data_IF_932344505959
#
_entry.id   IF_932344505959
#
_cell.length_a   1.000
_cell.length_b   1.000
_cell.length_c   1.000
_cell.angle_alpha   90.00
_cell.angle_beta   90.00
_cell.angle_gamma   90.00
#
_symmetry.space_group_name_H-M   'P 1'
#
loop_
_entity.id
_entity.type
_entity.pdbx_description
1 polymer ?
#
# COMPACT_ATOMS: atom_id res chain seq x y z
N UNK A 1 7.72 51.08 -14.33
CA UNK A 1 7.53 49.86 -14.43
C UNK A 1 9.03 49.41 -13.62
N UNK A 2 8.73 48.43 -12.85
CA UNK A 2 10.22 48.24 -12.24
C UNK A 2 9.94 46.54 -12.00
N UNK A 3 10.92 45.51 -12.56
CA UNK A 3 10.61 43.96 -12.86
C UNK A 3 11.01 43.28 -11.29
N UNK A 4 10.03 42.93 -10.63
CA UNK A 4 10.34 41.93 -9.18
C UNK A 4 10.66 40.95 -9.41
N UNK A 5 12.40 40.93 -9.25
CA UNK A 5 13.34 39.80 -9.32
C UNK A 5 13.03 38.97 -8.58
N UNK A 6 12.28 37.76 -8.59
CA UNK A 6 11.89 36.26 -8.22
C UNK A 6 13.07 35.96 -7.90
N UNK A 7 13.41 36.05 -6.55
CA UNK A 7 14.45 35.32 -5.89
C UNK A 7 13.80 33.68 -6.03
N UNK A 8 15.13 32.98 -6.02
CA UNK A 8 14.55 31.26 -6.53
C UNK A 8 14.63 31.06 -4.76
N UNK A 9 13.62 30.40 -4.50
CA UNK A 9 12.92 29.97 -3.13
C UNK A 9 13.57 28.89 -3.32
N UNK A 10 15.01 28.66 -2.16
CA UNK A 10 15.56 27.36 -1.55
C UNK A 10 14.26 26.75 -0.87
N UNK A 11 14.27 25.28 -1.43
CA UNK A 11 13.26 24.74 -0.57
C UNK A 11 14.02 24.83 1.22
N UNK A 12 13.17 25.42 2.29
CA UNK A 12 13.26 25.35 3.25
C UNK A 12 13.02 23.81 3.47
N UNK A 13 13.87 22.83 3.22
CA UNK A 13 13.49 21.68 4.11
C UNK A 13 14.14 21.28 5.16
N UNK A 14 13.68 21.01 6.42
CA UNK A 14 13.67 20.89 7.58
C UNK A 14 15.10 19.54 7.77
N UNK A 15 16.02 19.87 8.62
CA UNK A 15 17.31 18.76 8.46
C UNK A 15 16.90 17.55 8.00
N UNK A 16 15.61 17.14 8.49
CA UNK A 16 15.28 15.27 8.07
C UNK A 16 15.12 14.95 6.35
N UNK A 17 14.69 16.31 5.96
CA UNK A 17 14.05 16.05 4.94
C UNK A 17 15.32 16.25 3.95
N UNK A 18 16.53 16.30 3.90
CA UNK A 18 17.65 16.42 3.79
C UNK A 18 18.62 15.04 4.03
N UNK A 19 18.00 14.15 4.74
CA UNK A 19 19.00 12.77 5.40
C UNK A 19 19.11 12.01 3.92
N UNK A 20 20.22 11.02 4.21
CA UNK A 20 20.01 9.95 3.09
C UNK A 20 18.80 8.83 3.20
N UNK A 21 18.20 8.78 2.83
CA UNK A 21 17.27 7.37 2.07
C UNK A 21 18.07 6.10 3.61
N UNK A 22 18.83 6.05 3.64
CA UNK A 22 19.19 4.79 5.08
C UNK A 22 19.15 5.22 6.24
N UNK A 23 18.91 6.65 6.52
CA UNK A 23 18.95 6.72 7.59
C UNK A 23 17.27 6.99 8.17
N UNK A 24 16.29 7.71 7.13
CA UNK A 24 15.08 8.03 7.45
C UNK A 24 14.07 6.38 7.11
N UNK A 25 14.97 5.34 6.57
CA UNK A 25 14.75 4.01 7.11
C UNK A 25 14.41 3.62 8.02
N UNK A 26 15.74 3.73 8.35
CA UNK A 26 15.73 3.36 10.19
C UNK A 26 14.90 4.08 11.36
N UNK A 27 15.07 5.04 11.25
CA UNK A 27 13.92 5.90 11.69
C UNK A 27 12.62 5.59 11.62
N UNK A 28 12.06 5.34 10.54
CA UNK A 28 10.89 4.99 9.97
C UNK A 28 9.97 3.80 10.92
N UNK A 29 11.74 2.37 10.38
CA UNK A 29 11.46 1.28 11.52
C UNK A 29 11.73 1.43 12.79
N UNK A 30 11.71 2.43 13.68
CA UNK A 30 11.74 2.63 15.18
C UNK A 30 10.44 3.33 15.57
N UNK A 31 9.80 3.82 14.27
CA UNK A 31 8.52 4.53 14.76
C UNK A 31 6.78 3.03 15.26
N UNK A 32 6.74 3.86 16.36
CA UNK A 32 5.73 2.73 16.96
C UNK A 32 4.45 3.33 15.89
N UNK A 33 4.05 4.02 15.15
CA UNK A 33 2.93 4.33 14.62
C UNK A 33 3.33 5.25 13.58
N UNK A 34 3.30 4.15 12.20
CA UNK A 34 3.99 5.45 10.79
C UNK A 34 2.92 6.03 10.33
N UNK A 35 1.55 6.09 10.67
CA UNK A 35 0.11 7.44 10.14
C UNK A 35 0.70 8.64 9.97
N UNK A 36 1.93 9.30 11.53
CA UNK A 36 2.07 10.77 11.72
C UNK A 36 3.09 11.41 10.62
N UNK A 37 4.10 10.17 10.58
CA UNK A 37 5.33 10.77 9.91
C UNK A 37 5.11 11.03 8.57
N UNK A 38 4.35 10.44 7.64
CA UNK A 38 4.71 11.05 5.75
C UNK A 38 3.84 12.60 5.90
N UNK A 39 3.26 13.37 7.00
CA UNK A 39 2.70 14.15 7.38
C UNK A 39 3.66 15.65 7.68
N UNK A 40 5.01 15.07 8.19
CA UNK A 40 5.78 16.40 8.66
C UNK A 40 6.12 17.22 7.32
N UNK A 41 7.10 16.20 6.29
CA UNK A 41 7.15 16.83 4.81
C UNK A 41 6.98 16.08 3.43
N UNK A 42 7.44 16.92 2.34
CA UNK A 42 6.93 16.31 1.04
C UNK A 42 7.92 15.20 0.69
N UNK A 43 9.60 15.12 1.30
CA UNK A 43 10.31 13.94 0.83
C UNK A 43 10.05 12.69 1.73
N UNK A 44 10.16 13.16 2.96
CA UNK A 44 9.27 11.88 4.05
C UNK A 44 7.96 11.48 3.08
N UNK A 45 6.89 12.05 2.67
CA UNK A 45 5.95 11.90 2.10
C UNK A 45 5.79 10.46 1.12
N UNK A 46 6.93 11.54 -0.37
CA UNK A 46 7.42 10.22 -1.22
C UNK A 46 8.05 8.99 -0.74
N UNK A 47 9.11 9.34 0.17
CA UNK A 47 9.71 8.16 1.07
C UNK A 47 9.14 7.12 1.35
N UNK A 48 7.86 7.29 2.43
CA UNK A 48 7.08 6.51 2.99
C UNK A 48 6.17 6.35 2.07
N UNK A 49 5.64 6.96 0.83
CA UNK A 49 4.72 6.09 -0.05
C UNK A 49 5.13 4.67 -0.62
N UNK A 50 6.48 4.78 -1.26
CA UNK A 50 7.29 3.54 -1.84
C UNK A 50 6.69 2.09 -0.92
N UNK A 51 6.42 1.37 -1.81
CA UNK A 51 5.93 -0.09 -1.45
C UNK A 51 7.09 -1.03 -0.70
N UNK A 52 7.88 -0.72 -1.09
CA UNK A 52 9.09 -1.08 -0.17
C UNK A 52 9.07 -0.98 1.20
N UNK A 53 9.69 0.70 1.42
CA UNK A 53 9.63 1.15 2.65
C UNK A 53 8.36 -0.03 3.43
N UNK A 54 7.51 0.67 2.76
CA UNK A 54 6.15 0.24 3.98
C UNK A 54 6.62 -1.25 3.71
N UNK A 55 6.84 -2.30 3.14
CA UNK A 55 7.03 -3.74 3.30
C UNK A 55 7.87 -4.25 4.22
N UNK A 56 9.12 -3.22 4.04
CA UNK A 56 10.52 -3.82 4.89
C UNK A 56 9.61 -3.94 6.76
N UNK A 57 8.92 -2.24 6.95
CA UNK A 57 8.18 -1.50 7.93
C UNK A 57 7.48 -2.59 8.57
N UNK A 58 6.25 -3.71 7.81
CA UNK A 58 5.51 -4.12 8.66
C UNK A 58 6.33 -5.77 8.54
N UNK A 59 7.39 -5.95 8.06
CA UNK A 59 8.39 -7.36 8.03
C UNK A 59 9.20 -7.19 9.30
N UNK A 60 9.72 -6.33 9.61
CA UNK A 60 10.56 -5.90 10.94
C UNK A 60 9.69 -5.93 11.89
N UNK A 61 8.37 -5.10 11.97
CA UNK A 61 7.59 -4.83 13.06
C UNK A 61 6.85 -6.41 13.62
N UNK A 62 6.61 -7.02 12.84
CA UNK A 62 5.81 -7.96 12.97
C UNK A 62 5.73 -9.42 12.60
N UNK A 63 7.22 -9.30 11.67
CA UNK A 63 7.31 -10.40 11.03
C UNK A 63 6.66 -11.20 9.96
N UNK A 64 7.14 -11.93 9.44
CA UNK A 64 6.27 -12.62 8.08
C UNK A 64 5.02 -13.24 8.26
N UNK A 65 4.91 -13.66 9.34
CA UNK A 65 3.23 -14.48 9.52
C UNK A 65 2.30 -13.54 9.98
N UNK A 66 2.89 -12.13 10.56
CA UNK A 66 1.52 -11.19 11.00
C UNK A 66 1.44 -10.04 9.95
N UNK A 67 3.01 -9.65 9.02
CA UNK A 67 2.76 -8.41 8.22
C UNK A 67 1.78 -8.60 7.70
N UNK A 68 1.18 -9.49 6.88
CA UNK A 68 0.37 -9.43 5.97
C UNK A 68 -1.41 -8.76 6.66
N UNK A 69 -1.49 -9.66 8.00
CA UNK A 69 -2.81 -9.46 8.52
C UNK A 69 -2.50 -7.44 9.30
N UNK A 70 -1.51 -7.28 9.64
CA UNK A 70 -1.25 -5.56 9.87
C UNK A 70 -1.25 -5.65 8.59
N UNK A 71 -1.00 -5.30 7.84
CA UNK A 71 -0.95 -3.93 6.64
C UNK A 71 -2.09 -4.22 6.34
N UNK A 72 -3.46 -5.26 6.29
CA UNK A 72 -4.35 -4.91 6.13
C UNK A 72 -5.54 -4.32 7.18
N UNK A 73 -4.85 -4.24 8.60
CA UNK A 73 -5.59 -3.74 9.93
C UNK A 73 -5.29 -2.02 9.27
N UNK A 74 -4.66 -1.65 8.63
CA UNK A 74 -3.84 -0.29 7.84
C UNK A 74 -4.63 -0.17 6.55
N UNK A 75 -6.37 0.39 6.76
CA UNK A 75 -6.35 0.32 5.27
C UNK A 75 -5.55 1.64 4.85
N UNK A 76 -5.05 3.02 5.29
CA UNK A 76 -4.97 4.03 4.78
C UNK A 76 -3.35 3.77 3.80
N UNK A 77 -2.44 2.78 4.51
CA UNK A 77 -1.37 2.43 4.53
C UNK A 77 -1.29 1.06 3.57
N UNK A 78 -2.38 0.41 3.04
CA UNK A 78 -2.64 -0.74 2.98
C UNK A 78 -3.24 -0.41 1.03
N UNK A 79 -1.95 -0.77 -0.28
CA UNK A 79 -2.19 -0.42 -1.16
C UNK A 79 -1.90 -2.11 -2.09
N UNK A 80 -2.40 -2.19 -3.40
CA UNK A 80 -1.96 -3.25 -3.94
C UNK A 80 -0.82 -3.52 -4.25
N UNK A 81 0.74 -2.47 -4.31
CA UNK A 81 1.52 -2.32 -4.90
C UNK A 81 1.99 -2.76 -3.36
N UNK A 82 2.00 -2.40 -2.38
CA UNK A 82 1.99 -3.14 -0.65
C UNK A 82 1.71 -4.70 -0.51
N UNK A 83 0.65 -4.80 -1.04
CA UNK A 83 0.37 -6.36 -1.12
C UNK A 83 1.00 -7.02 -2.16
N UNK A 84 1.60 -6.26 -3.10
CA UNK A 84 2.68 -7.56 -3.84
C UNK A 84 4.11 -7.44 -3.15
N UNK A 85 4.50 -6.47 -2.70
CA UNK A 85 5.53 -6.07 -2.31
C UNK A 85 6.17 -7.01 -1.15
N UNK A 86 4.84 -6.86 -0.20
CA UNK A 86 5.12 -7.99 0.67
C UNK A 86 4.78 -9.58 0.83
N UNK A 87 4.28 -10.04 -0.79
CA UNK A 87 4.31 -11.59 -1.17
C UNK A 87 5.36 -11.13 -1.32
N UNK A 88 6.07 -10.84 -2.12
CA UNK A 88 7.31 -10.90 -3.64
C UNK A 88 8.70 -10.72 -1.81
N UNK A 89 8.44 -10.13 -1.39
CA UNK A 89 9.13 -10.47 0.13
C UNK A 89 8.98 -11.72 1.20
N UNK A 90 8.79 -12.64 0.99
CA UNK A 90 7.74 -13.49 1.35
C UNK A 90 7.18 -13.32 3.04
N UNK A 91 5.76 -12.43 2.64
CA UNK A 91 4.64 -12.46 3.51
C UNK A 91 4.16 -13.37 3.40
N UNK A 92 3.32 -14.13 4.51
CA UNK A 92 2.74 -15.51 4.66
C UNK A 92 1.12 -15.08 4.83
N UNK A 93 0.56 -15.58 3.79
CA UNK A 93 -1.06 -15.18 4.05
C UNK A 93 -1.55 -16.11 4.61
N UNK A 94 -2.45 -15.79 5.66
CA UNK A 94 -2.96 -16.73 6.15
C UNK A 94 -4.13 -17.51 5.29
N UNK A 95 -4.40 -19.14 6.22
CA UNK A 95 -5.12 -19.34 5.31
C UNK A 95 -6.42 -19.58 4.72
N UNK A 96 -6.96 -18.69 6.36
CA UNK A 96 -8.15 -18.38 6.17
C UNK A 96 -8.51 -16.91 5.38
N UNK A 97 -7.35 -15.99 4.57
CA UNK A 97 -7.61 -15.15 4.31
C UNK A 97 -7.87 -15.87 2.70
N UNK A 98 -7.16 -16.19 2.37
CA UNK A 98 -6.63 -17.59 1.29
C UNK A 98 -8.01 -17.69 0.48
N UNK A 99 -8.99 -19.18 1.85
CA UNK A 99 -10.16 -19.51 1.56
C UNK A 99 -10.84 -18.29 1.43
N UNK A 100 -11.09 -17.18 2.18
CA UNK A 100 -12.27 -16.08 1.61
C UNK A 100 -11.98 -15.59 0.41
N UNK A 101 -10.67 -15.29 0.45
CA UNK A 101 -10.72 -15.02 -0.79
C UNK A 101 -11.12 -15.81 -2.60
N UNK A 102 -10.95 -17.58 -2.34
CA UNK A 102 -11.31 -18.46 -2.71
C UNK A 102 -12.97 -18.21 -3.54
N UNK A 103 -13.34 -17.95 -1.76
CA UNK A 103 -14.98 -18.25 -2.11
C UNK A 103 -15.33 -16.71 -2.83
N UNK A 104 -14.97 -15.97 -2.19
CA UNK A 104 -15.43 -14.81 -3.46
C UNK A 104 -14.88 -14.93 -4.69
N UNK A 105 -14.26 -15.17 -5.28
CA UNK A 105 -13.72 -15.28 -6.82
C UNK A 105 -14.99 -15.99 -7.62
N UNK A 106 -15.00 -17.42 -6.38
CA UNK A 106 -16.34 -18.46 -7.05
C UNK A 106 -17.43 -17.24 -7.55
N UNK A 107 -17.48 -16.57 -6.34
CA UNK A 107 -19.01 -16.01 -6.43
C UNK A 107 -19.26 -15.37 -7.80
N UNK A 108 -17.85 -14.47 -7.42
CA UNK A 108 -17.73 -13.38 -8.86
C UNK A 108 -17.81 -14.34 -10.18
N UNK A 109 -17.65 -15.52 -10.25
CA UNK A 109 -17.13 -16.46 -11.52
C UNK A 109 -18.68 -16.57 -11.74
N UNK A 110 -19.42 -17.41 -10.70
CA UNK A 110 -20.55 -17.84 -10.93
C UNK A 110 -21.62 -16.70 -11.16
N UNK A 111 -21.48 -15.41 -11.06
CA UNK A 111 -22.52 -14.46 -11.30
C UNK A 111 -21.84 -14.07 -12.89
N UNK A 112 -20.87 -14.15 -13.20
CA UNK A 112 -20.57 -13.70 -14.79
C UNK A 112 -21.10 -14.83 -15.86
N UNK A 113 -20.96 -16.26 -15.28
CA UNK A 113 -21.42 -17.29 -16.24
C UNK A 113 -23.27 -16.74 -16.39
N UNK A 114 -23.58 -16.77 -14.82
CA UNK A 114 -25.31 -16.49 -15.25
C UNK A 114 -25.35 -15.39 -15.96
N UNK A 115 -24.66 -14.33 -16.11
CA UNK A 115 -25.32 -13.45 -17.39
C UNK A 115 -24.87 -13.95 -18.58
N UNK A 116 -24.05 -14.71 -19.05
CA UNK A 116 -23.60 -15.02 -20.40
C UNK A 116 -24.72 -15.86 -21.16
N UNK A 117 -25.82 -16.30 -20.66
CA UNK A 117 -26.61 -17.08 -21.24
C UNK A 117 -27.87 -16.80 -21.47
N UNK A 118 -27.95 -16.28 -22.86
CA UNK A 118 -28.84 -16.13 -23.42
C UNK A 118 -30.11 -16.94 -23.45
N UNK A 119 -31.21 -15.96 -22.96
CA UNK A 119 -32.56 -16.65 -22.43
C UNK A 119 -32.93 -17.15 -23.88
N UNK A 120 -32.74 -18.61 -23.76
CA UNK A 120 -33.28 -19.17 -24.62
C UNK A 120 -34.52 -19.33 -24.95
N UNK A 121 -35.47 -18.37 -25.70
CA UNK A 121 -36.98 -18.29 -25.57
C UNK A 121 -37.30 -19.50 -26.60
N UNK A 122 -38.62 -20.69 -25.62
CA UNK A 122 -38.64 -21.42 -26.23
C UNK A 122 -40.43 -20.85 -26.68
N UNK A 123 -40.17 -20.45 -27.98
CA UNK A 123 -41.38 -19.82 -28.39
C UNK A 123 -41.79 -21.93 -29.33
N UNK A 124 -43.09 -22.25 -28.54
CA UNK A 124 -43.57 -23.77 -28.89
C UNK A 124 -44.58 -23.43 -30.27
N UNK A 125 -44.86 -24.12 -31.15
CA UNK A 125 -45.63 -23.42 -32.08
C UNK A 125 -46.79 -24.82 -31.45
#
# INVERSE_FOLDING_TARGET
MTPRKSSPRKPQGGALASMPDEVLMKIWLLLAEPTNFPLICKSIREFTQRPDVRAKYFLSRHGRYLAMFHAMACPKLFDEALCQSLVDSGAHISLALMQELSKQRRQVVSQSILRCCPRRSFGGS
#
